data_IF_661742478869
#
_entry.id   IF_661742478869
#
_cell.length_a   1.000
_cell.length_b   1.000
_cell.length_c   1.000
_cell.angle_alpha   90.00
_cell.angle_beta   90.00
_cell.angle_gamma   90.00
#
_symmetry.space_group_name_H-M   'P 1'
#
loop_
_entity.id
_entity.type
_entity.pdbx_description
1 polymer ?
#
# COMPACT_ATOMS: atom_id res chain seq x y z
N UNK A 1 11.88 23.37 0.80
CA UNK A 1 10.59 23.19 1.65
C UNK A 1 9.80 21.82 1.34
N UNK A 2 10.46 20.72 2.47
CA UNK A 2 9.91 19.46 2.66
C UNK A 2 10.35 18.35 1.16
N UNK A 3 11.09 17.26 1.23
CA UNK A 3 11.76 16.71 0.22
C UNK A 3 11.82 14.59 0.98
N UNK A 4 11.14 14.66 2.36
CA UNK A 4 11.00 13.53 3.01
C UNK A 4 10.12 12.85 2.60
N UNK A 5 8.57 13.56 2.85
CA UNK A 5 7.46 12.79 2.23
C UNK A 5 7.10 11.88 1.16
N UNK A 6 7.78 12.53 0.18
CA UNK A 6 8.03 11.32 -0.77
C UNK A 6 8.57 10.01 -1.19
N UNK A 7 9.82 9.74 -0.21
CA UNK A 7 10.79 8.53 0.10
C UNK A 7 10.05 7.60 0.04
N UNK A 8 9.35 7.20 1.11
CA UNK A 8 8.82 6.42 2.21
C UNK A 8 7.95 5.73 0.49
N UNK A 9 6.84 6.54 0.67
CA UNK A 9 5.29 6.44 -0.31
C UNK A 9 6.01 5.89 -1.82
N UNK A 10 7.29 6.30 -2.62
CA UNK A 10 8.06 6.32 -3.49
C UNK A 10 8.81 4.88 -3.16
N UNK A 11 9.33 4.46 -2.43
CA UNK A 11 9.63 3.25 -2.00
C UNK A 11 8.36 2.25 -1.86
N UNK A 12 7.26 2.28 -1.31
CA UNK A 12 6.03 1.12 -1.20
C UNK A 12 5.26 1.28 -2.82
N UNK A 13 5.65 2.45 -3.47
CA UNK A 13 4.93 2.10 -5.09
C UNK A 13 5.73 1.00 -5.63
N UNK A 14 7.68 1.51 -5.27
CA UNK A 14 8.43 0.29 -6.08
C UNK A 14 7.94 -1.22 -5.73
N UNK A 15 7.82 -1.23 -4.14
CA UNK A 15 8.00 -2.67 -3.48
C UNK A 15 6.65 -3.12 -3.92
N UNK A 16 5.39 -2.71 -4.37
CA UNK A 16 4.11 -3.16 -4.64
C UNK A 16 4.43 -3.39 -6.37
N UNK A 17 4.88 -2.52 -7.17
CA UNK A 17 5.86 -3.04 -8.45
C UNK A 17 6.17 -4.25 -8.39
N UNK A 18 6.95 -4.99 -7.79
CA UNK A 18 7.43 -5.73 -7.46
C UNK A 18 7.07 -6.85 -7.26
N UNK A 19 5.51 -6.94 -6.44
CA UNK A 19 4.61 -8.05 -5.69
C UNK A 19 3.97 -7.95 -6.69
N UNK A 20 3.47 -7.32 -7.87
CA UNK A 20 2.70 -7.86 -9.02
C UNK A 20 3.23 -8.62 -9.96
N UNK A 21 4.87 -8.21 -9.92
CA UNK A 21 5.79 -8.80 -11.16
C UNK A 21 5.72 -10.66 -10.66
N UNK A 22 6.04 -10.46 -9.32
CA UNK A 22 6.23 -11.67 -8.53
C UNK A 22 5.14 -12.51 -8.44
N UNK A 23 3.89 -12.23 -8.44
CA UNK A 23 2.67 -12.56 -8.99
C UNK A 23 2.37 -13.30 -10.30
N UNK A 24 2.80 -12.69 -11.44
CA UNK A 24 3.12 -12.71 -12.74
C UNK A 24 3.86 -13.99 -12.90
N UNK A 25 5.42 -13.80 -12.12
CA UNK A 25 6.20 -14.91 -12.19
C UNK A 25 5.95 -16.30 -11.11
N UNK A 26 4.51 -16.50 -10.65
CA UNK A 26 4.16 -17.45 -10.11
C UNK A 26 4.85 -17.09 -8.33
N UNK A 27 5.57 -16.31 -8.21
CA UNK A 27 6.58 -16.53 -7.03
C UNK A 27 5.42 -15.74 -5.84
N UNK A 28 4.58 -16.40 -4.86
CA UNK A 28 3.64 -16.66 -3.92
C UNK A 28 4.12 -15.54 -2.88
N UNK A 29 6.15 -16.12 -2.57
CA UNK A 29 6.55 -15.85 -1.79
C UNK A 29 7.18 -14.23 -1.63
N UNK A 30 8.02 -13.87 -2.86
CA UNK A 30 8.09 -12.51 -3.41
C UNK A 30 6.86 -11.52 -3.36
N UNK A 31 5.44 -12.07 -3.98
CA UNK A 31 4.83 -11.29 -3.35
C UNK A 31 4.10 -10.82 -2.29
N UNK A 32 4.16 -11.49 -1.35
CA UNK A 32 4.09 -11.30 0.45
C UNK A 32 4.67 -10.34 1.32
N UNK A 33 6.25 -10.85 0.50
CA UNK A 33 7.54 -9.74 1.46
C UNK A 33 6.76 -8.84 0.80
N UNK A 34 6.73 -8.68 -0.73
CA UNK A 34 7.55 -6.93 -1.06
C UNK A 34 6.11 -6.20 -0.93
N UNK A 35 4.89 -7.25 -0.56
CA UNK A 35 3.78 -6.06 -0.28
C UNK A 35 4.10 -6.27 1.33
N UNK A 36 4.67 -6.67 2.13
CA UNK A 36 5.08 -6.35 3.55
C UNK A 36 6.05 -5.39 3.56
N UNK A 37 7.16 -5.06 2.73
CA UNK A 37 7.81 -4.48 3.10
C UNK A 37 7.22 -2.74 2.70
N UNK A 38 6.45 -3.10 1.70
CA UNK A 38 5.51 -1.99 0.99
C UNK A 38 4.56 -1.25 2.17
N UNK A 39 3.85 -2.51 3.12
CA UNK A 39 2.93 -1.95 4.52
C UNK A 39 4.30 -0.97 4.94
N UNK A 40 5.46 -1.71 5.51
CA UNK A 40 6.46 -1.06 6.48
C UNK A 40 7.03 0.43 6.36
N UNK A 41 7.39 0.12 4.90
CA UNK A 41 7.62 2.08 4.14
C UNK A 41 5.92 2.80 4.84
N UNK A 42 5.01 2.29 4.59
CA UNK A 42 3.98 3.41 4.67
C UNK A 42 3.60 3.86 6.66
N UNK A 43 3.94 2.52 6.97
CA UNK A 43 3.91 2.24 8.73
C UNK A 43 5.44 3.81 8.77
N UNK A 44 6.02 3.46 8.34
CA UNK A 44 7.60 4.34 8.50
C UNK A 44 7.15 5.67 8.30
N UNK A 45 6.65 6.22 7.14
CA UNK A 45 6.34 7.61 6.93
C UNK A 45 5.26 8.34 7.64
N UNK A 46 4.08 6.80 8.32
CA UNK A 46 3.31 7.86 9.29
C UNK A 46 3.96 8.24 10.58
N UNK A 47 5.04 7.19 10.98
CA UNK A 47 5.68 7.83 12.55
C UNK A 47 6.17 9.30 11.97
N UNK A 48 6.78 9.00 10.91
CA UNK A 48 7.66 10.65 10.76
C UNK A 48 6.55 11.18 10.24
N UNK A 49 5.66 11.32 9.82
CA UNK A 49 4.31 12.50 9.29
C UNK A 49 3.37 12.21 10.24
N UNK A 50 3.10 11.99 11.31
CA UNK A 50 2.23 11.72 11.95
C UNK A 50 0.65 12.44 11.69
N UNK A 51 -0.16 11.60 10.77
CA UNK A 51 -1.69 11.94 10.08
C UNK A 51 -2.60 10.88 10.49
N UNK A 52 -2.00 10.07 11.40
CA UNK A 52 -2.44 8.49 11.72
C UNK A 52 -3.11 8.09 13.08
N UNK A 53 -4.13 9.04 13.45
CA UNK A 53 -4.25 8.42 14.77
C UNK A 53 -5.92 7.47 14.16
N UNK A 54 -6.33 5.95 14.14
CA UNK A 54 -7.45 5.61 13.72
C UNK A 54 -8.80 6.20 14.24
N UNK A 55 -9.15 7.33 13.98
CA UNK A 55 -10.45 7.94 14.85
C UNK A 55 -11.49 7.95 12.89
N UNK A 56 -12.48 6.56 13.42
CA UNK A 56 -13.96 6.53 13.05
C UNK A 56 -13.68 8.06 12.47
N UNK A 57 -13.46 8.85 10.91
CA UNK A 57 -13.83 9.61 10.41
C UNK A 57 -14.68 9.11 9.26
N UNK A 58 -16.03 10.49 9.43
CA UNK A 58 -17.02 10.57 8.54
C UNK A 58 -16.74 10.93 7.26
N UNK A 59 -16.67 9.91 6.03
CA UNK A 59 -16.39 9.81 5.11
C UNK A 59 -16.23 11.34 4.16
N UNK A 60 -15.22 11.28 3.73
CA UNK A 60 -14.70 12.81 3.47
C UNK A 60 -14.11 13.87 4.26
N UNK A 61 -13.79 13.52 5.60
CA UNK A 61 -13.00 14.54 6.30
C UNK A 61 -11.87 14.67 6.46
N UNK A 62 -11.01 13.04 5.86
CA UNK A 62 -9.60 13.50 6.05
C UNK A 62 -9.01 12.45 4.99
N UNK A 63 -9.21 13.01 3.23
CA UNK A 63 -8.64 12.71 2.32
C UNK A 63 -7.71 11.50 2.35
N UNK A 64 -6.11 11.87 2.90
CA UNK A 64 -4.90 11.16 3.09
C UNK A 64 -5.01 10.35 3.76
N UNK A 65 -6.02 10.03 4.88
CA UNK A 65 -6.41 9.14 6.00
C UNK A 65 -7.23 8.03 5.02
N UNK A 66 -7.98 8.18 4.82
CA UNK A 66 -8.83 7.51 4.05
C UNK A 66 -8.25 6.76 2.78
N UNK A 67 -7.40 7.40 2.27
CA UNK A 67 -6.39 6.74 1.09
C UNK A 67 -5.58 5.59 1.78
N UNK A 68 -4.70 6.07 2.89
CA UNK A 68 -4.29 5.34 3.63
C UNK A 68 -4.84 3.65 3.78
N UNK A 69 -5.89 4.08 4.51
CA UNK A 69 -6.74 3.46 5.04
C UNK A 69 -7.20 2.03 3.90
N UNK A 70 -7.54 2.23 2.80
CA UNK A 70 -8.14 1.89 1.32
C UNK A 70 -6.58 1.17 0.71
N UNK A 71 -5.08 2.02 1.45
CA UNK A 71 -4.16 1.06 0.53
C UNK A 71 -3.59 -0.21 1.59
N UNK A 72 -3.77 0.31 2.96
CA UNK A 72 -3.63 -0.65 3.56
C UNK A 72 -4.29 -2.28 3.35
N UNK A 73 -5.72 -1.68 2.88
CA UNK A 73 -7.22 -3.01 3.54
C UNK A 73 -6.79 -3.67 2.14
N UNK A 74 -6.21 -3.33 0.52
CA UNK A 74 -5.93 -3.94 -0.36
C UNK A 74 -4.45 -4.50 -0.51
N UNK A 75 -3.43 -4.05 0.64
CA UNK A 75 -2.43 -4.86 0.63
C UNK A 75 -2.61 -5.80 1.96
N UNK A 76 -3.47 -6.01 2.93
CA UNK A 76 -3.85 -7.00 3.15
C UNK A 76 -4.65 -8.03 2.40
N UNK A 77 -5.18 -7.56 1.22
CA UNK A 77 -6.19 -8.31 0.87
C UNK A 77 -5.18 -9.35 -0.05
N UNK A 78 -4.46 -8.56 -1.01
CA UNK A 78 -3.45 -8.95 -1.65
C UNK A 78 -2.46 -10.26 -0.78
N UNK A 79 -1.72 -10.22 0.59
CA UNK A 79 -1.32 -11.22 1.03
C UNK A 79 -1.89 -12.61 1.44
N UNK A 80 -3.35 -11.96 1.71
CA UNK A 80 -4.23 -13.42 2.03
C UNK A 80 -5.22 -14.18 0.90
N UNK A 81 -4.92 -13.07 -0.65
CA UNK A 81 -5.23 -13.93 -1.55
C UNK A 81 -4.35 -14.59 -2.37
N UNK A 82 -2.56 -14.38 -1.98
CA UNK A 82 -1.37 -14.74 -2.14
C UNK A 82 -1.22 -16.24 -1.48
N UNK A 83 -1.51 -16.09 0.26
CA UNK A 83 -2.16 -17.00 1.18
C UNK A 83 -2.63 -18.58 0.55
N UNK A 84 -3.75 -18.27 -0.17
CA UNK A 84 -4.92 -18.88 -0.43
C UNK A 84 -4.30 -19.33 -2.11
N UNK A 85 -3.51 -18.91 -2.58
CA UNK A 85 -2.84 -19.57 -3.68
C UNK A 85 -3.30 -18.53 -4.88
N UNK A 86 -4.24 -17.68 -4.70
CA UNK A 86 -4.61 -16.63 -5.48
C UNK A 86 -3.87 -15.37 -5.86
N UNK A 87 -3.01 -15.98 -7.01
CA UNK A 87 -2.08 -14.88 -7.51
C UNK A 87 -2.88 -13.85 -8.35
N UNK A 88 -3.72 -14.33 -9.06
CA UNK A 88 -4.31 -13.23 -10.03
C UNK A 88 -5.53 -12.28 -8.90
N UNK A 89 -5.78 -12.67 -7.84
CA UNK A 89 -5.80 -11.40 -7.17
C UNK A 89 -5.85 -10.51 -6.29
N UNK A 90 -4.43 -11.71 -5.71
CA UNK A 90 -3.29 -11.06 -5.11
C UNK A 90 -2.64 -10.07 -5.80
N UNK A 91 -2.68 -10.44 -7.10
CA UNK A 91 -1.44 -9.01 -8.00
C UNK A 91 -3.01 -8.23 -8.19
N UNK A 92 -4.08 -8.20 -8.63
CA UNK A 92 -5.40 -7.21 -8.53
C UNK A 92 -4.84 -6.37 -6.97
N UNK A 93 -5.01 -6.86 -6.05
CA UNK A 93 -5.24 -6.39 -4.25
C UNK A 93 -3.67 -5.34 -4.41
N UNK A 94 -2.97 -5.84 -4.98
CA UNK A 94 -1.47 -4.46 -5.21
C UNK A 94 -1.42 -3.80 -6.51
N UNK A 95 -2.30 -3.97 -7.12
CA UNK A 95 -2.50 -2.79 -7.80
C UNK A 95 -2.95 -1.90 -7.50
N UNK A 96 -4.61 -2.38 -6.85
CA UNK A 96 -5.20 -1.69 -6.34
C UNK A 96 -4.70 -0.30 -5.25
N UNK A 97 -4.34 -0.86 -4.14
CA UNK A 97 -3.41 -0.41 -3.43
C UNK A 97 -2.20 0.64 -4.01
N UNK A 98 -1.40 0.40 -5.12
CA UNK A 98 -0.84 1.44 -5.78
C UNK A 98 -1.66 2.66 -6.35
N UNK A 99 -3.02 1.96 -6.85
CA UNK A 99 -3.79 3.58 -7.92
C UNK A 99 -3.79 3.73 -6.54
N UNK A 100 -4.50 3.35 -5.02
CA UNK A 100 -4.81 4.70 -3.67
C UNK A 100 -3.54 4.86 -3.42
N UNK A 101 -2.36 4.37 -3.05
CA UNK A 101 -1.33 5.66 -2.48
C UNK A 101 -0.99 6.48 -3.75
N UNK A 102 -1.14 6.11 -4.99
CA UNK A 102 -0.76 7.36 -6.15
C UNK A 102 -1.74 8.59 -5.84
N UNK A 103 -3.05 8.16 -5.50
CA UNK A 103 -4.32 8.82 -5.18
C UNK A 103 -3.89 10.11 -4.17
N UNK A 104 -3.44 9.10 -2.75
CA UNK A 104 -2.83 10.06 -1.84
C UNK A 104 -1.97 11.00 -2.01
N UNK A 105 -0.94 11.13 -3.05
CA UNK A 105 -0.12 11.76 -3.27
C UNK A 105 -0.44 12.86 -4.20
N UNK A 106 -1.78 12.82 -4.33
CA UNK A 106 -2.52 13.83 -5.37
C UNK A 106 -3.48 14.67 -4.65
N UNK A 107 -4.29 14.14 -3.99
CA UNK A 107 -4.74 14.53 -3.10
C UNK A 107 -4.45 15.59 -1.75
N UNK A 108 -4.49 16.96 -1.72
CA UNK A 108 -4.05 18.06 -1.49
C UNK A 108 -4.79 18.09 0.09
#
# INVERSE_FOLDING_TARGET
MDYATDEHEDKALQELGVAVRSAENENTGGLIDHTEKAKQHLIEENREHPYTHPFVSIYGQFPKAEHDMGTFEEMDKAIEEAKKGNLIKAAEAARRASVHLKQKARSK
#
